data_IF_622406187483
#
_entry.id   IF_622406187483
#
_cell.length_a   1.000
_cell.length_b   1.000
_cell.length_c   1.000
_cell.angle_alpha   90.00
_cell.angle_beta   90.00
_cell.angle_gamma   90.00
#
_symmetry.space_group_name_H-M   'P 1'
#
loop_
_entity.id
_entity.type
_entity.pdbx_description
1 polymer ?
#
# COMPACT_ATOMS: atom_id res chain seq x y z
N UNK A 1 -7.92 7.37 -8.98
CA UNK A 1 -8.81 6.99 -7.32
C UNK A 1 -10.09 7.03 -7.23
N UNK A 2 -10.56 8.00 -8.13
CA UNK A 2 -12.14 8.85 -8.11
C UNK A 2 -12.95 7.28 -8.88
N UNK A 3 -12.05 7.10 -9.88
CA UNK A 3 -12.75 5.75 -10.42
C UNK A 3 -12.92 4.51 -9.44
N UNK A 4 -11.81 4.27 -9.05
CA UNK A 4 -11.89 3.32 -8.17
C UNK A 4 -13.06 3.08 -6.73
N UNK A 5 -12.98 4.45 -6.67
CA UNK A 5 -13.34 4.36 -5.14
C UNK A 5 -15.11 4.78 -5.50
N UNK A 6 -15.29 5.10 -6.50
CA UNK A 6 -16.86 5.36 -7.22
C UNK A 6 -17.18 3.73 -7.88
N UNK A 7 -16.37 3.06 -8.02
CA UNK A 7 -16.17 1.50 -8.59
C UNK A 7 -16.79 0.43 -7.50
N UNK A 8 -16.43 0.80 -6.31
CA UNK A 8 -16.89 0.32 -5.11
C UNK A 8 -17.58 0.55 -4.03
N UNK A 9 -18.29 -0.41 -2.89
CA UNK A 9 -18.94 0.18 -1.71
C UNK A 9 -17.68 -0.58 -0.73
N UNK A 10 -16.42 -1.07 -0.94
CA UNK A 10 -15.80 -1.04 0.26
C UNK A 10 -14.66 0.01 0.22
N UNK A 11 -14.51 0.32 1.25
CA UNK A 11 -12.76 1.67 1.90
C UNK A 11 -11.84 1.18 0.81
N UNK A 12 -11.74 2.20 0.36
CA UNK A 12 -10.07 2.23 -0.38
C UNK A 12 -9.33 3.09 0.19
N UNK A 13 -7.75 2.27 0.10
CA UNK A 13 -6.48 3.01 0.46
C UNK A 13 -6.15 3.29 -0.46
N UNK A 14 -5.39 4.66 -1.09
CA UNK A 14 -4.70 5.18 -1.98
C UNK A 14 -3.41 5.12 -1.72
N UNK A 15 -2.68 4.60 -2.12
CA UNK A 15 -0.82 4.59 -2.37
C UNK A 15 -0.73 5.75 -3.24
N UNK A 16 -0.15 6.63 -2.13
CA UNK A 16 -0.37 8.14 -2.46
C UNK A 16 1.44 8.73 -2.62
N UNK A 17 2.30 7.72 -2.76
CA UNK A 17 3.78 7.45 -2.89
C UNK A 17 4.36 8.88 -1.61
N UNK A 18 5.45 9.68 -2.42
CA UNK A 18 6.22 10.53 -1.49
C UNK A 18 4.82 11.66 -1.31
N UNK A 19 3.55 11.88 -1.39
CA UNK A 19 2.63 12.86 -2.21
C UNK A 19 2.73 13.40 -2.89
N UNK A 20 3.45 13.30 -4.02
CA UNK A 20 3.66 14.55 -4.68
C UNK A 20 4.63 15.47 -5.29
N UNK A 21 4.91 15.68 -3.94
CA UNK A 21 6.03 17.17 -3.73
C UNK A 21 7.14 17.08 -2.39
N UNK A 22 7.73 17.51 -2.93
CA UNK A 22 9.12 17.25 -1.47
C UNK A 22 8.60 18.05 -0.21
N UNK A 23 8.17 19.48 -0.67
CA UNK A 23 8.19 20.22 0.38
C UNK A 23 6.96 20.24 1.15
N UNK A 24 6.44 20.23 2.90
CA UNK A 24 5.00 19.83 3.61
C UNK A 24 4.06 20.27 2.98
N UNK A 25 4.03 21.68 2.55
CA UNK A 25 2.77 22.53 2.14
C UNK A 25 2.44 21.94 0.79
N UNK A 26 3.11 21.17 -0.25
CA UNK A 26 2.56 20.81 -1.58
C UNK A 26 1.88 19.11 -1.02
N UNK A 27 2.26 18.20 -0.03
CA UNK A 27 2.24 17.10 0.90
C UNK A 27 1.16 17.47 1.17
N UNK A 28 0.37 18.55 2.18
CA UNK A 28 -0.79 18.90 2.67
C UNK A 28 -2.06 19.13 1.45
N UNK A 29 -1.55 19.88 0.28
CA UNK A 29 -2.34 20.27 -0.65
C UNK A 29 -2.68 19.00 -1.56
N UNK A 30 -1.54 18.07 -1.93
CA UNK A 30 -2.16 16.79 -2.73
C UNK A 30 -2.74 16.24 -1.73
N UNK A 31 -2.47 15.93 -0.27
CA UNK A 31 -3.65 15.02 0.74
C UNK A 31 -4.78 15.51 0.61
N UNK A 32 -5.06 16.89 0.36
CA UNK A 32 -6.47 17.06 0.43
C UNK A 32 -7.26 17.03 -0.59
N UNK A 33 -6.49 17.07 -2.46
CA UNK A 33 -6.98 16.31 -3.64
C UNK A 33 -7.39 15.43 -3.39
N UNK A 34 -6.61 14.43 -2.71
CA UNK A 34 -6.68 12.88 -2.66
C UNK A 34 -7.70 12.77 -1.83
N UNK A 35 -8.43 12.95 -0.66
CA UNK A 35 -9.55 12.98 0.22
C UNK A 35 -10.65 12.74 -0.99
N UNK A 36 -10.56 14.69 -1.74
CA UNK A 36 -11.46 14.60 -2.48
C UNK A 36 -12.32 13.69 -3.46
N UNK A 37 -11.08 12.93 -3.87
CA UNK A 37 -11.86 11.42 -4.64
C UNK A 37 -12.74 10.95 -3.90
N UNK A 38 -12.86 10.50 -2.56
CA UNK A 38 -14.14 9.71 -2.17
C UNK A 38 -13.27 8.23 -0.95
N UNK A 39 -11.77 8.64 -1.26
CA UNK A 39 -10.96 7.59 -0.37
C UNK A 39 -10.66 7.41 0.83
N UNK A 40 -10.82 6.14 1.54
CA UNK A 40 -10.74 6.04 3.10
C UNK A 40 -9.74 5.85 3.62
N UNK A 41 -8.75 5.65 3.33
CA UNK A 41 -7.28 6.05 3.47
C UNK A 41 -5.99 6.18 2.21
N UNK A 42 -5.18 6.91 3.01
CA UNK A 42 -3.63 6.85 1.99
C UNK A 42 -2.80 6.85 2.75
N UNK A 43 -1.72 6.59 2.09
CA UNK A 43 0.04 6.48 2.44
C UNK A 43 0.61 7.15 1.82
N UNK A 44 1.50 7.85 3.16
CA UNK A 44 2.91 8.85 2.56
C UNK A 44 4.26 8.05 2.59
N UNK A 45 5.33 8.33 1.76
CA UNK A 45 6.18 7.76 2.24
C UNK A 45 7.39 8.56 2.50
N UNK A 46 8.83 8.31 2.76
CA UNK A 46 10.26 8.68 3.09
C UNK A 46 10.72 8.93 2.07
N UNK A 47 10.35 7.91 0.91
CA UNK A 47 11.42 8.14 -0.31
C UNK A 47 11.55 9.49 -0.79
N UNK A 48 12.53 9.67 -1.43
CA UNK A 48 13.05 10.61 -2.61
C UNK A 48 12.82 10.63 -4.06
N UNK A 49 12.59 9.36 -4.34
CA UNK A 49 12.80 8.34 -5.58
C UNK A 49 14.27 8.70 -6.23
N UNK A 50 15.18 9.21 -5.47
CA UNK A 50 16.57 9.46 -5.89
C UNK A 50 17.78 8.71 -5.37
N UNK A 51 18.10 7.62 -6.39
CA UNK A 51 18.66 6.22 -5.86
C UNK A 51 20.14 7.13 -5.17
N UNK A 52 20.61 8.34 -5.13
CA UNK A 52 21.49 8.97 -4.22
C UNK A 52 21.19 9.28 -3.30
N UNK A 53 20.11 9.62 -3.06
CA UNK A 53 19.30 10.29 -1.63
C UNK A 53 18.19 9.82 -1.40
N UNK A 54 18.20 8.32 -1.17
CA UNK A 54 17.29 7.34 -1.47
C UNK A 54 15.79 7.81 -0.15
N UNK A 55 16.52 8.45 1.10
CA UNK A 55 15.06 8.85 1.98
C UNK A 55 15.07 10.45 2.09
N UNK A 56 14.19 11.30 2.51
CA UNK A 56 14.19 11.95 2.97
C UNK A 56 15.22 12.33 4.36
N UNK A 57 15.91 13.29 4.80
CA UNK A 57 15.85 14.07 5.82
C UNK A 57 15.03 13.84 7.31
N UNK A 58 15.28 12.96 7.71
CA UNK A 58 14.47 12.50 9.31
C UNK A 58 13.25 13.86 9.30
N UNK A 59 13.88 14.78 10.11
CA UNK A 59 13.33 16.20 10.01
C UNK A 59 11.95 16.52 8.79
N UNK A 60 12.71 16.38 7.62
CA UNK A 60 11.79 16.39 6.66
C UNK A 60 10.82 16.00 6.55
N UNK A 61 11.44 14.02 6.97
CA UNK A 61 9.99 13.14 6.60
C UNK A 61 9.46 13.42 7.27
N UNK A 62 9.62 13.83 8.83
CA UNK A 62 8.43 13.98 9.99
C UNK A 62 7.46 15.28 9.67
N UNK A 63 8.14 16.30 9.00
CA UNK A 63 7.58 17.46 8.69
C UNK A 63 6.19 17.40 7.66
N UNK A 64 6.25 16.54 6.70
CA UNK A 64 5.85 16.01 5.79
C UNK A 64 4.49 14.89 6.35
N UNK A 65 4.77 13.98 7.14
CA UNK A 65 3.88 13.17 7.73
C UNK A 65 2.86 14.56 8.92
N UNK A 66 3.52 15.21 9.20
CA UNK A 66 2.84 16.03 10.33
C UNK A 66 1.97 16.91 9.25
N UNK A 67 2.55 17.22 8.27
CA UNK A 67 1.68 18.41 7.00
C UNK A 67 0.59 17.16 6.70
N UNK A 68 0.64 16.19 6.45
CA UNK A 68 -0.30 15.13 5.80
C UNK A 68 -1.26 15.12 6.74
N UNK A 69 -1.23 14.86 8.08
CA UNK A 69 -2.08 14.14 9.79
C UNK A 69 -2.67 15.98 9.50
N UNK A 70 -2.33 17.33 9.07
CA UNK A 70 -2.99 18.27 9.66
C UNK A 70 -3.87 18.67 8.54
N UNK A 71 -3.68 17.65 7.01
CA UNK A 71 -4.07 18.15 6.04
C UNK A 71 -5.73 17.29 6.24
N UNK A 72 -5.56 16.11 6.65
CA UNK A 72 -6.97 15.42 6.80
C UNK A 72 -7.44 15.43 7.86
N UNK A 73 -6.66 16.24 9.11
CA UNK A 73 -7.65 16.53 10.25
C UNK A 73 -8.59 17.92 10.31
N UNK A 74 -8.00 18.78 9.07
CA UNK A 74 -8.51 19.58 8.57
C UNK A 74 -9.85 19.85 7.58
N UNK A 75 -9.83 18.50 6.86
CA UNK A 75 -10.49 18.08 5.80
C UNK A 75 -11.99 17.29 6.80
N UNK A 76 -11.67 16.91 8.00
CA UNK A 76 -12.81 16.00 8.51
C UNK A 76 -13.12 14.83 7.91
N UNK A 77 -13.72 13.85 8.61
CA UNK A 77 -14.23 12.45 8.79
C UNK A 77 -13.00 11.39 8.89
N UNK A 78 -13.04 10.21 8.49
CA UNK A 78 -12.30 9.32 9.15
C UNK A 78 -11.18 8.57 8.03
N UNK A 79 -10.37 9.13 7.47
CA UNK A 79 -9.23 9.07 6.38
C UNK A 79 -8.48 8.59 7.00
N UNK A 80 -7.93 7.24 7.01
CA UNK A 80 -7.26 6.08 7.13
C UNK A 80 -5.67 7.01 7.26
N UNK A 81 -4.66 7.46 8.00
CA UNK A 81 -3.55 7.97 7.58
C UNK A 81 -2.41 6.56 7.80
N UNK A 82 -1.85 6.26 6.44
CA UNK A 82 -0.79 5.14 6.74
C UNK A 82 0.80 5.92 6.45
N UNK A 83 1.95 6.03 7.61
CA UNK A 83 3.17 6.19 6.93
C UNK A 83 4.10 5.03 6.93
N UNK A 84 4.55 5.59 6.08
CA UNK A 84 5.66 4.37 5.36
C UNK A 84 7.43 5.47 5.57
N UNK A 85 8.35 3.88 6.04
CA UNK A 85 9.54 4.28 5.92
C UNK A 85 10.02 3.00 4.93
N UNK A 86 10.58 3.36 3.86
CA UNK A 86 10.87 2.79 2.60
C UNK A 86 12.55 2.24 2.58
N UNK A 87 12.99 2.33 3.57
CA UNK A 87 14.33 1.87 3.84
C UNK A 87 14.97 0.67 3.07
N UNK A 88 14.23 -0.72 3.28
CA UNK A 88 14.33 -1.78 2.65
C UNK A 88 14.22 -1.91 1.86
N UNK A 89 13.20 -0.82 1.02
CA UNK A 89 12.89 -1.48 -0.62
C UNK A 89 14.18 -0.22 -1.19
N UNK A 90 14.61 0.22 -0.45
CA UNK A 90 15.22 1.67 -1.09
C UNK A 90 16.73 1.68 -1.09
N UNK A 91 17.62 0.55 -0.98
CA UNK A 91 19.01 0.08 -0.69
C UNK A 91 19.85 0.48 0.55
N UNK A 92 18.91 1.28 1.39
CA UNK A 92 19.61 1.56 2.77
C UNK A 92 18.59 0.37 3.93
N UNK A 93 18.47 -0.51 4.06
CA UNK A 93 17.99 -1.48 4.85
C UNK A 93 18.81 -1.30 6.32
N UNK A 94 18.27 -0.83 7.14
CA UNK A 94 18.42 -0.69 8.66
C UNK A 94 16.78 -0.40 9.14
N UNK A 95 16.57 -1.69 10.05
CA UNK A 95 15.91 -1.79 11.36
C UNK A 95 15.68 -0.89 12.27
N UNK A 96 16.57 -0.32 12.49
CA UNK A 96 16.49 0.33 14.11
C UNK A 96 16.46 1.67 13.66
N UNK A 97 17.23 2.46 12.19
CA UNK A 97 16.26 3.70 11.54
C UNK A 97 15.21 3.27 11.29
N UNK A 98 14.77 1.92 10.80
CA UNK A 98 13.25 2.03 10.20
C UNK A 98 12.35 2.33 11.69
N UNK A 99 12.62 1.84 12.82
CA UNK A 99 11.72 1.70 13.95
C UNK A 99 12.28 3.06 14.49
N UNK A 100 12.94 3.55 14.30
CA UNK A 100 13.28 5.03 14.76
C UNK A 100 11.90 5.87 13.49
N UNK A 101 11.74 5.89 12.61
CA UNK A 101 11.31 6.51 11.87
C UNK A 101 10.09 6.52 12.10
N UNK A 102 9.20 5.41 12.06
CA UNK A 102 7.99 4.49 12.30
C UNK A 102 7.33 5.49 13.26
N UNK A 103 8.16 5.07 14.73
CA UNK A 103 8.17 5.71 16.13
C UNK A 103 7.64 7.00 16.52
N UNK A 104 8.37 7.57 15.35
CA UNK A 104 8.58 9.12 15.20
C UNK A 104 7.01 9.81 14.30
N UNK A 105 7.10 9.01 13.23
CA UNK A 105 5.34 9.06 12.37
C UNK A 105 4.57 8.85 12.97
N UNK A 106 4.65 7.77 13.94
CA UNK A 106 3.39 7.36 14.91
C UNK A 106 3.08 8.51 16.06
N UNK A 107 4.34 8.80 16.35
CA UNK A 107 3.71 9.77 17.68
C UNK A 107 3.46 11.22 17.03
N UNK A 108 3.53 11.31 15.13
CA UNK A 108 3.08 13.04 14.49
C UNK A 108 1.51 12.17 14.32
N UNK A 109 0.77 11.67 14.26
CA UNK A 109 -0.21 11.32 14.35
C UNK A 109 -0.73 10.54 12.89
N UNK A 110 0.17 9.64 12.57
CA UNK A 110 0.06 8.32 11.53
C UNK A 110 -1.03 7.52 12.23
N UNK A 111 -1.93 6.99 11.48
CA UNK A 111 -3.09 6.21 12.18
C UNK A 111 -2.87 4.55 11.83
N UNK A 112 -1.42 4.06 11.07
CA UNK A 112 -1.07 2.83 10.66
C UNK A 112 0.08 3.42 10.25
N UNK A 113 1.10 2.32 10.69
CA UNK A 113 2.75 2.51 10.12
C UNK A 113 2.64 1.23 8.84
N UNK A 114 3.87 1.45 8.13
CA UNK A 114 4.13 0.41 7.59
C UNK A 114 5.67 0.32 6.81
N UNK A 115 6.35 -0.48 6.80
CA UNK A 115 7.96 -0.85 6.20
C UNK A 115 7.88 -1.73 5.36
N UNK A 116 7.73 -1.53 4.00
CA UNK A 116 7.94 -2.08 3.02
C UNK A 116 9.21 -2.90 3.18
N UNK A 117 9.37 -4.61 2.90
CA UNK A 117 10.85 -5.12 2.36
C UNK A 117 10.59 -5.73 3.75
N UNK A 118 10.72 -5.62 5.08
CA UNK A 118 11.11 -6.07 5.97
C UNK A 118 10.15 -7.63 5.59
N UNK A 119 11.41 -9.03 5.54
CA UNK A 119 11.00 -10.07 6.00
C UNK A 119 10.32 -11.16 6.70
N UNK A 120 11.65 -11.00 7.88
CA UNK A 120 11.77 -12.39 9.03
C UNK A 120 10.52 -12.19 10.00
N UNK A 121 10.95 -13.31 10.86
CA UNK A 121 9.43 -12.75 11.99
C UNK A 121 9.75 -11.74 13.00
N UNK A 122 11.10 -11.89 13.30
CA UNK A 122 11.93 -10.96 14.10
C UNK A 122 11.54 -9.34 13.35
N UNK A 123 12.34 -9.28 12.22
CA UNK A 123 12.00 -8.20 12.08
C UNK A 123 10.66 -7.52 12.05
N UNK A 124 9.55 -8.25 11.59
CA UNK A 124 8.45 -7.78 11.52
C UNK A 124 7.51 -7.70 13.27
N UNK A 125 7.72 -8.49 14.14
CA UNK A 125 7.67 -8.64 15.15
C UNK A 125 8.43 -7.22 16.16
N UNK A 126 9.46 -7.09 15.85
CA UNK A 126 10.21 -6.03 16.03
C UNK A 126 9.63 -4.38 15.68
N UNK A 127 9.03 -4.24 14.47
CA UNK A 127 8.16 -3.08 14.21
C UNK A 127 6.95 -3.21 14.81
N UNK A 128 6.11 -4.09 14.50
CA UNK A 128 4.94 -3.92 15.73
C UNK A 128 5.04 -3.90 16.82
N UNK A 129 5.95 -4.41 17.76
CA UNK A 129 5.94 -3.98 19.14
C UNK A 129 6.70 -2.45 19.21
N UNK A 130 7.68 -2.07 18.31
CA UNK A 130 7.92 -0.53 18.43
C UNK A 130 7.18 0.68 18.35
N UNK A 131 5.56 0.58 17.27
CA UNK A 131 4.56 1.26 17.28
C UNK A 131 2.74 0.92 18.24
N UNK A 132 3.15 -0.38 18.52
CA UNK A 132 2.40 -0.51 19.37
C UNK A 132 1.27 0.55 20.42
N UNK A 133 0.57 1.21 20.75
CA UNK A 133 -0.86 0.26 19.96
C UNK A 133 -1.06 0.63 18.65
N UNK A 134 -0.39 1.26 17.82
CA UNK A 134 -0.87 1.42 16.55
C UNK A 134 -1.00 0.23 15.76
N UNK A 135 -1.38 0.10 14.69
CA UNK A 135 -1.75 -1.09 13.31
C UNK A 135 -0.89 -0.98 12.39
N UNK A 136 0.21 -2.01 12.11
CA UNK A 136 0.97 -2.32 11.30
C UNK A 136 0.53 -2.75 9.53
N UNK A 137 0.81 -1.82 9.04
CA UNK A 137 0.29 -2.98 7.56
C UNK A 137 1.75 -3.94 6.77
N UNK A 138 1.96 -4.91 6.99
CA UNK A 138 2.64 -6.02 6.33
C UNK A 138 2.42 -6.12 4.73
N UNK A 139 3.87 -6.06 3.70
CA UNK A 139 3.46 -5.90 1.93
C UNK A 139 3.59 -7.77 1.90
N UNK A 140 2.77 -8.30 1.51
CA UNK A 140 3.43 -9.96 1.04
C UNK A 140 3.52 -9.91 -0.61
N UNK A 141 3.93 -9.41 -0.87
CA UNK A 141 4.68 -9.23 -2.24
C UNK A 141 5.32 -10.26 -3.62
N UNK A 142 5.53 -11.50 -2.37
CA UNK A 142 6.16 -12.72 -2.92
C UNK A 142 5.31 -14.29 -2.04
N UNK A 143 5.42 -15.40 -2.49
CA UNK A 143 5.14 -16.40 -2.38
C UNK A 143 6.17 -16.73 -0.47
N UNK A 144 5.71 -17.13 0.41
CA UNK A 144 6.24 -17.18 1.34
C UNK A 144 5.63 -18.35 2.66
N UNK A 145 6.23 -18.94 3.32
CA UNK A 145 5.85 -19.55 4.18
C UNK A 145 5.02 -19.55 5.29
N UNK A 146 4.69 -18.05 5.19
CA UNK A 146 4.23 -17.22 6.23
C UNK A 146 2.25 -17.37 5.77
N UNK A 147 1.40 -17.49 6.62
CA UNK A 147 0.08 -17.53 6.25
C UNK A 147 -0.60 -16.06 7.08
N UNK A 148 -1.41 -15.70 6.53
CA UNK A 148 -2.62 -14.73 7.16
C UNK A 148 -2.36 -14.86 9.07
N UNK A 149 -2.91 -15.78 9.19
CA UNK A 149 -2.72 -16.40 10.74
C UNK A 149 -1.52 -16.26 11.39
N UNK A 150 -0.30 -16.85 10.34
CA UNK A 150 1.03 -16.26 11.07
C UNK A 150 1.26 -14.50 11.57
N UNK A 151 1.01 -13.88 10.84
CA UNK A 151 1.37 -12.83 10.44
C UNK A 151 0.17 -11.82 11.72
N UNK A 152 -1.24 -12.37 11.56
CA UNK A 152 -1.84 -12.18 12.63
C UNK A 152 -1.25 -12.41 13.91
N UNK A 153 -0.74 -13.41 13.83
CA UNK A 153 -0.36 -13.67 15.56
C UNK A 153 1.43 -13.46 16.27
N UNK A 154 1.58 -12.35 14.75
CA UNK A 154 2.47 -11.35 15.00
C UNK A 154 2.08 -10.16 15.53
N UNK A 155 1.80 -9.75 15.04
CA UNK A 155 0.50 -8.77 15.77
C UNK A 155 0.35 -7.59 14.39
N UNK A 156 0.34 -8.07 13.31
CA UNK A 156 -0.01 -7.48 12.17
C UNK A 156 -1.16 -7.05 11.98
N UNK A 157 -1.87 -6.05 11.66
CA UNK A 157 -3.58 -5.66 11.63
C UNK A 157 -4.10 -5.31 10.07
N UNK A 158 -3.00 -5.28 9.45
CA UNK A 158 -3.38 -5.27 7.59
C UNK A 158 -2.19 -5.74 7.05
N UNK A 159 -2.46 -6.16 5.34
CA UNK A 159 -1.89 -7.34 5.05
C UNK A 159 -2.14 -6.57 3.84
N UNK A 160 -1.20 -6.29 2.85
CA UNK A 160 -1.25 -5.54 1.35
C UNK A 160 -0.59 -6.23 0.17
N UNK A 161 -0.46 -6.39 -0.80
CA UNK A 161 -0.05 -7.16 -1.93
C UNK A 161 0.62 -6.57 -3.24
N UNK A 162 0.62 -5.35 -2.91
CA UNK A 162 1.42 -4.28 -3.62
C UNK A 162 0.70 -4.81 -5.39
N UNK A 163 1.48 -4.21 -6.04
CA UNK A 163 1.36 -4.88 -7.51
C UNK A 163 1.11 -6.29 -7.92
N UNK A 164 1.30 -7.09 -6.80
CA UNK A 164 1.41 -9.20 -7.17
C UNK A 164 0.06 -9.33 -7.55
N UNK A 165 -0.96 -8.54 -7.49
CA UNK A 165 -2.68 -9.32 -8.12
C UNK A 165 -1.98 -9.07 -9.42
N UNK A 166 -1.81 -8.07 -10.31
CA UNK A 166 -1.77 -7.26 -11.62
C UNK A 166 -0.76 -8.59 -12.26
N UNK A 167 0.24 -8.48 -11.26
CA UNK A 167 1.57 -9.41 -12.13
C UNK A 167 0.91 -10.63 -12.14
N UNK A 168 -0.42 -11.22 -10.97
CA UNK A 168 -0.66 -12.78 -10.87
C UNK A 168 -1.29 -12.64 -12.61
N UNK A 169 -2.03 -11.31 -12.78
CA UNK A 169 -3.33 -11.49 -14.26
C UNK A 169 -2.43 -11.65 -15.29
N UNK A 170 -1.51 -10.55 -15.50
CA UNK A 170 -0.60 -10.25 -16.64
C UNK A 170 0.79 -11.77 -16.49
N UNK A 171 0.78 -12.26 -15.64
CA UNK A 171 1.96 -13.61 -16.28
C UNK A 171 0.45 -14.53 -16.73
N UNK A 172 -0.85 -14.98 -16.66
CA UNK A 172 -1.59 -15.73 -16.96
C UNK A 172 -1.64 -14.94 -18.63
N UNK A 173 -1.73 -13.61 -18.53
CA UNK A 173 -1.97 -13.46 -20.34
C UNK A 173 -0.39 -13.40 -20.81
N UNK A 174 0.37 -13.47 -20.79
CA UNK A 174 1.58 -13.48 -21.29
C UNK A 174 1.72 -14.64 -21.53
N UNK A 175 1.37 -15.83 -20.64
CA UNK A 175 1.54 -17.63 -20.99
C UNK A 175 1.06 -17.89 -22.17
N UNK A 176 -0.33 -17.33 -21.86
CA UNK A 176 -1.73 -17.74 -22.94
C UNK A 176 -0.99 -17.13 -24.59
N UNK A 177 -0.23 -15.89 -24.76
CA UNK A 177 -0.06 -15.07 -26.06
C UNK A 177 1.71 -15.79 -26.60
N UNK A 178 1.84 -16.36 -25.03
CA UNK A 178 3.20 -16.93 -26.07
C UNK A 178 3.00 -18.64 -26.09
N UNK A 179 2.12 -19.37 -25.59
CA UNK A 179 1.79 -20.41 -26.27
C UNK A 179 0.92 -20.30 -27.81
N UNK A 180 -0.11 -19.44 -28.14
CA UNK A 180 -0.29 -19.07 -28.95
C UNK A 180 0.93 -18.67 -30.23
N UNK A 181 1.62 -18.09 -29.79
CA UNK A 181 2.13 -17.44 -30.83
C UNK A 181 3.48 -18.15 -31.24
N UNK A 182 3.54 -18.95 -29.63
CA UNK A 182 5.03 -20.31 -30.65
C UNK A 182 4.25 -21.32 -31.38
N UNK A 183 3.21 -21.91 -30.52
CA UNK A 183 2.65 -23.52 -30.81
C UNK A 183 1.38 -23.08 -31.60
N UNK A 184 0.97 -22.68 -31.94
CA UNK A 184 -0.82 -22.00 -32.60
C UNK A 184 -2.05 -22.93 -31.36
N UNK A 185 -1.40 -22.95 -30.09
CA UNK A 185 -2.50 -23.76 -29.64
C UNK A 185 -3.05 -22.98 -28.50
N UNK A 186 -4.42 -23.14 -28.27
CA UNK A 186 -4.90 -22.54 -27.26
C UNK A 186 -5.47 -22.94 -25.66
N UNK A 187 -4.89 -24.19 -25.59
CA UNK A 187 -4.73 -24.82 -24.06
C UNK A 187 -4.92 -24.24 -23.08
N UNK A 188 -4.19 -22.89 -22.91
CA UNK A 188 -3.55 -22.39 -22.36
C UNK A 188 -4.77 -21.40 -21.67
N UNK A 189 -6.29 -21.27 -22.69
CA UNK A 189 -7.50 -20.73 -22.22
C UNK A 189 -8.21 -21.25 -21.69
N UNK A 190 -7.58 -23.20 -21.72
CA UNK A 190 -8.85 -23.96 -20.50
C UNK A 190 -9.15 -23.28 -18.68
N UNK A 191 -9.98 -23.29 -18.85
CA UNK A 191 -10.59 -23.24 -17.26
C UNK A 191 -10.66 -21.83 -16.84
N UNK A 192 -10.55 -20.72 -17.77
CA UNK A 192 -10.65 -19.34 -17.33
C UNK A 192 -12.56 -19.32 -17.19
N UNK A 193 -12.65 -18.05 -16.46
CA UNK A 193 -14.22 -17.93 -15.94
C UNK A 193 -15.11 -17.59 -17.25
N UNK A 194 -16.03 -18.36 -17.37
CA UNK A 194 -16.76 -17.87 -17.87
C UNK A 194 -17.40 -16.54 -18.62
N UNK A 195 -18.22 -16.02 -19.78
CA UNK A 195 -18.42 -14.83 -20.25
C UNK A 195 -19.48 -14.83 -19.13
N UNK A 196 -20.57 -15.14 -19.05
CA UNK A 196 -21.83 -15.80 -18.77
C UNK A 196 -21.50 -15.21 -16.99
N UNK A 197 -21.05 -15.86 -16.77
CA UNK A 197 -20.27 -15.86 -14.87
C UNK A 197 -19.99 -14.41 -14.98
N UNK A 198 -18.84 -14.04 -15.28
CA UNK A 198 -18.70 -12.65 -15.29
C UNK A 198 -19.43 -11.20 -15.76
N UNK A 199 -20.80 -11.33 -16.65
CA UNK A 199 -21.24 -10.63 -16.56
C UNK A 199 -22.71 -10.89 -15.86
N UNK A 200 -22.93 -12.05 -15.25
CA UNK A 200 -23.88 -12.25 -14.00
C UNK A 200 -23.15 -11.33 -12.79
N UNK A 201 -21.92 -11.76 -12.72
CA UNK A 201 -21.01 -10.57 -11.41
C UNK A 201 -21.56 -9.20 -11.77
N UNK A 202 -21.18 -8.53 -12.73
CA UNK A 202 -21.24 -7.10 -12.95
C UNK A 202 -22.75 -6.85 -12.99
N UNK A 203 -23.30 -7.66 -13.57
CA UNK A 203 -24.98 -6.86 -13.38
C UNK A 203 -25.23 -7.08 -12.23
N UNK A 204 -25.26 -8.24 -11.28
CA UNK A 204 -25.68 -7.72 -10.45
C UNK A 204 -24.99 -6.85 -9.10
N UNK A 205 -23.81 -6.57 -9.51
CA UNK A 205 -23.05 -5.78 -8.45
C UNK A 205 -23.52 -3.97 -9.23
N UNK A 206 -23.92 -4.12 -9.82
CA UNK A 206 -24.73 -2.42 -10.97
C UNK A 206 -26.19 -2.73 -10.32
N UNK A 207 -26.99 -3.46 -9.79
CA UNK A 207 -28.48 -3.46 -9.07
C UNK A 207 -27.62 -3.00 -7.85
N UNK A 208 -26.92 -3.08 -7.11
CA UNK A 208 -27.09 -2.98 -5.45
C UNK A 208 -26.20 -1.51 -5.62
N UNK A 209 -25.13 -0.76 -6.57
CA UNK A 209 -24.75 0.61 -6.78
C UNK A 209 -25.95 1.69 -6.87
#
# INVERSE_FOLDING_TARGET
LREIAAATDVPVNADFEGGYADAPEGVAESVKLCIETGVAGLSIEDSTSDPAIPLYDFELALSRVRAARAAIDAAGGDVVFTARSEGFIRGRPDLDETVRRLKAFAAAGADCLYAPGIKTREEIAAVVKAVAPKPVNFLMSIATNLTVKDLAGLGVRRISLGGTLARVAWTAVIRAARDIAANGKFDSLAGTIANAELNGFFREDMKKR
#
